data_IF_747253066817
#
_entry.id   IF_747253066817
#
_cell.length_a   1.000
_cell.length_b   1.000
_cell.length_c   1.000
_cell.angle_alpha   90.00
_cell.angle_beta   90.00
_cell.angle_gamma   90.00
#
_symmetry.space_group_name_H-M   'P 1'
#
loop_
_entity.id
_entity.type
_entity.pdbx_description
1 polymer ?
#
# COMPACT_ATOMS: atom_id res chain seq x y z
N UNK A 1 -36.40 19.93 -4.51
CA UNK A 1 -36.18 20.02 -3.43
C UNK A 1 -34.07 20.04 -3.59
N UNK A 2 -33.49 20.43 -3.12
CA UNK A 2 -32.25 21.25 -2.57
C UNK A 2 -31.57 20.22 -1.68
N UNK A 3 -30.85 19.46 -1.85
CA UNK A 3 -30.23 18.48 -0.83
C UNK A 3 -28.99 19.02 -0.21
N UNK A 4 -29.25 19.43 1.33
CA UNK A 4 -28.36 19.76 2.10
C UNK A 4 -26.34 19.20 1.65
N UNK A 5 -25.72 19.92 1.95
CA UNK A 5 -24.27 19.81 1.99
C UNK A 5 -23.87 17.85 2.59
N UNK A 6 -24.81 17.63 3.59
CA UNK A 6 -24.56 16.53 4.38
C UNK A 6 -25.20 15.48 3.35
N UNK A 7 -26.19 15.80 2.82
CA UNK A 7 -27.17 14.70 1.67
C UNK A 7 -26.54 14.52 0.76
N UNK A 8 -25.82 15.42 0.16
CA UNK A 8 -25.08 14.94 -1.14
C UNK A 8 -23.70 14.26 -0.48
N UNK A 9 -23.25 13.82 0.39
CA UNK A 9 -22.10 13.23 0.90
C UNK A 9 -22.57 12.06 1.39
N UNK A 10 -24.47 11.72 2.10
CA UNK A 10 -24.84 10.78 2.22
C UNK A 10 -25.32 9.64 0.78
N UNK A 11 -25.73 10.56 -0.21
CA UNK A 11 -25.78 10.00 -1.43
C UNK A 11 -24.91 9.28 -2.51
N UNK A 12 -23.27 10.30 -2.37
CA UNK A 12 -22.12 9.65 -2.81
C UNK A 12 -21.80 8.37 -2.05
N UNK A 13 -21.94 7.87 -0.38
CA UNK A 13 -21.60 7.25 0.13
C UNK A 13 -22.33 5.95 -0.18
N UNK A 14 -24.29 6.24 -0.45
CA UNK A 14 -24.93 5.04 -0.61
C UNK A 14 -24.66 4.70 -2.04
N UNK A 15 -24.43 5.67 -3.31
CA UNK A 15 -23.79 5.57 -4.98
C UNK A 15 -22.75 4.09 -4.53
N UNK A 16 -21.99 4.55 -3.99
CA UNK A 16 -20.34 3.50 -3.38
C UNK A 16 -20.94 2.44 -3.37
N UNK A 17 -21.93 2.06 -2.10
CA UNK A 17 -22.16 0.93 -1.65
C UNK A 17 -22.91 -0.10 -2.46
N UNK A 18 -23.76 0.63 -2.81
CA UNK A 18 -24.39 0.13 -4.59
C UNK A 18 -23.56 -0.06 -5.52
N UNK A 19 -22.29 0.56 -5.92
CA UNK A 19 -21.17 0.34 -6.87
C UNK A 19 -21.03 -1.00 -6.84
N UNK A 20 -20.11 -1.15 -5.12
CA UNK A 20 -19.61 -2.21 -4.67
C UNK A 20 -20.25 -3.50 -4.41
N UNK A 21 -21.71 -3.42 -4.35
CA UNK A 21 -22.57 -4.39 -4.53
C UNK A 21 -22.83 -4.98 -5.92
N UNK A 22 -23.11 -4.44 -6.72
CA UNK A 22 -23.04 -4.15 -8.22
C UNK A 22 -22.06 -5.48 -9.34
N UNK A 23 -20.39 -4.58 -8.52
CA UNK A 23 -19.32 -5.61 -9.23
C UNK A 23 -19.08 -6.46 -8.22
N UNK A 24 -19.24 -7.22 -6.65
CA UNK A 24 -19.58 -8.48 -6.59
C UNK A 24 -20.49 -9.15 -7.11
N UNK A 25 -21.75 -8.33 -7.49
CA UNK A 25 -22.63 -9.59 -8.45
C UNK A 25 -22.11 -9.50 -9.65
N UNK A 26 -21.38 -9.10 -10.33
CA UNK A 26 -20.62 -9.21 -11.58
C UNK A 26 -19.63 -10.46 -11.40
N UNK A 27 -18.86 -10.17 -10.13
CA UNK A 27 -17.73 -10.97 -10.65
C UNK A 27 -18.48 -12.71 -9.62
N UNK A 28 -19.91 -12.97 -9.18
CA UNK A 28 -20.23 -13.85 -9.11
C UNK A 28 -21.34 -14.34 -10.02
N UNK A 29 -21.77 -13.56 -10.51
CA UNK A 29 -22.33 -13.80 -12.07
C UNK A 29 -22.30 -15.44 -13.03
N UNK A 30 -22.65 -16.51 -12.62
CA UNK A 30 -22.04 -17.07 -14.18
C UNK A 30 -23.61 -17.43 -14.78
N UNK A 31 -22.52 -17.60 -16.10
CA UNK A 31 -23.64 -17.88 -17.32
C UNK A 31 -25.12 -16.96 -17.81
N UNK A 32 -24.59 -15.81 -17.10
CA UNK A 32 -25.65 -14.87 -17.68
C UNK A 32 -26.68 -14.93 -16.91
N UNK A 33 -26.88 -15.30 -16.05
CA UNK A 33 -28.10 -15.24 -14.69
C UNK A 33 -27.26 -13.96 -13.58
N UNK A 34 -28.66 -12.32 -13.54
CA UNK A 34 -28.16 -11.89 -12.75
C UNK A 34 -28.76 -12.12 -11.45
N UNK A 35 -27.46 -12.29 -10.82
CA UNK A 35 -27.64 -12.36 -9.12
C UNK A 35 -28.10 -11.14 -8.27
N UNK A 36 -29.53 -11.10 -7.86
CA UNK A 36 -29.84 -9.43 -7.25
C UNK A 36 -29.71 -9.80 -5.69
N UNK A 37 -28.63 -9.92 -5.27
CA UNK A 37 -28.05 -9.15 -4.11
C UNK A 37 -28.35 -8.21 -3.18
N UNK A 38 -28.95 -6.93 -3.67
CA UNK A 38 -29.14 -5.84 -2.68
C UNK A 38 -30.30 -6.09 -2.28
N UNK A 39 -31.31 -7.15 -2.73
CA UNK A 39 -32.77 -8.08 -2.29
C UNK A 39 -32.49 -8.56 -0.81
N UNK A 40 -31.52 -9.44 -0.70
CA UNK A 40 -31.36 -10.29 0.45
C UNK A 40 -29.67 -9.93 0.99
N UNK A 41 -29.14 -8.89 1.02
CA UNK A 41 -27.73 -8.76 1.70
C UNK A 41 -27.83 -7.71 2.86
N UNK A 42 -27.62 -8.57 3.76
CA UNK A 42 -27.65 -8.35 4.93
C UNK A 42 -25.97 -7.87 6.07
N UNK A 43 -25.57 -7.13 5.92
CA UNK A 43 -24.45 -6.32 6.55
C UNK A 43 -24.01 -7.83 7.86
N UNK A 44 -24.90 -8.40 8.83
CA UNK A 44 -24.53 -9.22 9.61
C UNK A 44 -24.58 -10.71 8.93
N UNK A 45 -24.82 -10.60 7.72
CA UNK A 45 -24.76 -12.27 7.10
C UNK A 45 -23.01 -12.19 6.13
N UNK A 46 -22.38 -10.63 5.73
CA UNK A 46 -21.71 -10.58 5.67
C UNK A 46 -20.28 -11.03 6.07
N UNK A 47 -20.63 -10.40 7.39
CA UNK A 47 -19.76 -9.98 8.67
C UNK A 47 -19.58 -11.90 8.79
N UNK A 48 -20.70 -12.81 8.96
CA UNK A 48 -20.45 -13.76 9.97
C UNK A 48 -19.99 -14.78 8.50
N UNK A 49 -20.05 -14.41 7.11
CA UNK A 49 -18.97 -15.21 5.41
C UNK A 49 -17.54 -14.97 6.08
N UNK A 50 -17.41 -13.73 6.46
CA UNK A 50 -15.98 -12.87 6.32
C UNK A 50 -15.58 -13.70 7.73
N UNK A 51 -15.76 -13.77 8.76
CA UNK A 51 -15.49 -14.15 10.00
C UNK A 51 -15.36 -16.46 10.09
N UNK A 52 -15.98 -16.70 9.46
CA UNK A 52 -15.80 -18.22 8.99
C UNK A 52 -14.79 -18.30 7.89
N UNK A 53 -14.60 -17.84 6.97
CA UNK A 53 -13.51 -17.63 6.17
C UNK A 53 -12.20 -17.21 6.93
N UNK A 54 -12.35 -16.28 7.91
CA UNK A 54 -10.75 -16.05 9.15
C UNK A 54 -10.31 -17.42 9.70
N UNK A 55 -11.49 -18.06 10.58
CA UNK A 55 -11.50 -18.95 11.40
C UNK A 55 -11.82 -20.50 10.97
N UNK A 56 -11.98 -20.53 9.31
CA UNK A 56 -12.13 -21.47 8.77
C UNK A 56 -12.86 -22.91 9.40
N UNK A 57 -13.97 -22.29 10.41
CA UNK A 57 -14.17 -23.24 11.25
C UNK A 57 -15.72 -22.53 11.88
N UNK A 58 -17.25 -22.69 11.20
CA UNK A 58 -18.56 -22.50 11.65
C UNK A 58 -18.58 -22.20 13.46
N UNK A 59 -17.94 -23.44 14.00
CA UNK A 59 -18.09 -23.45 15.73
C UNK A 59 -17.79 -22.22 16.05
N UNK A 60 -16.21 -22.09 15.47
CA UNK A 60 -15.67 -21.27 16.04
C UNK A 60 -15.76 -19.39 15.82
N UNK A 61 -16.53 -19.37 14.30
CA UNK A 61 -17.12 -18.30 14.45
C UNK A 61 -18.45 -18.16 15.08
N UNK A 62 -19.41 -18.99 15.34
CA UNK A 62 -20.44 -18.73 16.33
C UNK A 62 -20.41 -18.61 17.60
N UNK A 63 -19.41 -18.73 18.06
CA UNK A 63 -18.88 -18.20 19.66
C UNK A 63 -18.12 -16.78 19.13
N UNK A 64 -17.24 -16.50 18.21
CA UNK A 64 -17.08 -15.12 17.98
C UNK A 64 -18.02 -14.12 17.77
N UNK A 65 -19.15 -14.41 17.21
CA UNK A 65 -20.40 -13.65 16.73
C UNK A 65 -21.18 -14.04 17.92
N UNK A 66 -20.99 -14.87 19.03
CA UNK A 66 -22.07 -14.95 20.05
C UNK A 66 -23.80 -15.28 19.28
N UNK A 67 -23.78 -16.38 18.53
CA UNK A 67 -24.51 -16.77 17.40
C UNK A 67 -24.30 -18.22 17.68
N UNK A 68 -25.60 -19.21 17.45
CA UNK A 68 -25.71 -20.54 17.54
C UNK A 68 -24.80 -20.85 15.97
N UNK A 69 -24.10 -22.51 16.10
CA UNK A 69 -24.08 -22.74 15.28
C UNK A 69 -25.08 -23.10 13.90
N UNK A 70 -25.90 -23.48 13.93
CA UNK A 70 -26.70 -23.71 12.95
C UNK A 70 -27.46 -22.66 12.67
N UNK A 71 -26.72 -21.51 13.28
CA UNK A 71 -27.25 -20.05 12.38
C UNK A 71 -26.74 -19.66 11.63
N UNK A 72 -24.92 -19.93 11.92
CA UNK A 72 -24.19 -19.86 11.11
C UNK A 72 -23.74 -20.33 9.88
N UNK A 73 -24.48 -21.72 10.02
CA UNK A 73 -24.51 -22.55 9.03
C UNK A 73 -25.82 -22.52 7.61
N UNK A 74 -26.75 -22.11 8.61
CA UNK A 74 -27.99 -21.32 7.60
C UNK A 74 -27.72 -20.44 7.04
N UNK A 75 -26.89 -19.27 7.46
CA UNK A 75 -26.53 -18.35 6.59
C UNK A 75 -25.70 -18.57 5.32
N UNK A 76 -24.37 -19.37 5.69
CA UNK A 76 -23.52 -20.08 4.73
C UNK A 76 -24.41 -21.00 3.23
N UNK A 77 -25.51 -21.74 3.84
CA UNK A 77 -26.37 -22.41 2.86
C UNK A 77 -27.05 -21.35 1.93
N UNK A 78 -28.01 -19.87 2.48
CA UNK A 78 -28.60 -19.38 1.54
C UNK A 78 -28.21 -18.98 0.97
N UNK A 79 -26.45 -18.34 1.21
CA UNK A 79 -25.88 -17.41 0.22
C UNK A 79 -25.21 -18.55 -0.91
N UNK A 80 -25.10 -19.82 -0.17
CA UNK A 80 -24.69 -20.69 -1.40
C UNK A 80 -25.65 -21.02 -2.67
N UNK A 81 -26.86 -20.96 -1.86
CA UNK A 81 -28.01 -22.01 -2.96
C UNK A 81 -28.54 -20.03 -3.49
N UNK A 82 -28.45 -18.89 -2.75
CA UNK A 82 -28.76 -17.63 -3.91
C UNK A 82 -27.64 -17.68 -5.01
N UNK A 83 -26.53 -18.04 -4.84
CA UNK A 83 -25.55 -18.05 -6.05
C UNK A 83 -25.31 -19.14 -6.96
N UNK A 84 -26.20 -20.62 -6.42
CA UNK A 84 -25.79 -21.93 -6.68
C UNK A 84 -24.25 -21.98 -7.12
N UNK A 85 -23.86 -21.95 -5.76
CA UNK A 85 -22.08 -22.14 -5.37
C UNK A 85 -21.68 -22.36 -4.19
N UNK A 86 -20.89 -23.46 -4.18
CA UNK A 86 -20.35 -23.40 -2.72
C UNK A 86 -19.61 -22.50 -2.53
N UNK A 87 -19.55 -21.62 -0.53
CA UNK A 87 -19.18 -21.04 -0.05
C UNK A 87 -17.47 -21.57 0.31
N UNK A 88 -17.78 -22.98 0.68
CA UNK A 88 -17.15 -23.71 1.75
C UNK A 88 -16.82 -24.71 1.22
N UNK A 89 -15.76 -25.41 0.92
CA UNK A 89 -15.51 -27.11 0.71
C UNK A 89 -15.15 -27.62 2.49
N UNK A 90 -15.95 -28.53 2.62
CA UNK A 90 -15.59 -29.05 4.19
C UNK A 90 -14.12 -29.87 3.63
N UNK A 91 -13.24 -29.86 4.25
CA UNK A 91 -12.42 -31.04 4.64
C UNK A 91 -11.87 -31.48 5.86
N UNK A 92 -11.12 -32.58 6.33
CA UNK A 92 -10.56 -33.13 7.37
C UNK A 92 -10.60 -31.80 8.81
N UNK A 93 -9.59 -31.10 8.48
CA UNK A 93 -9.21 -29.89 9.10
C UNK A 93 -9.70 -28.82 9.40
N UNK A 94 -11.60 -28.44 8.96
CA UNK A 94 -12.56 -27.16 8.57
C UNK A 94 -13.16 -26.93 7.64
N UNK A 95 -13.35 -25.73 7.22
CA UNK A 95 -14.08 -25.51 6.11
C UNK A 95 -12.93 -24.30 5.30
N UNK A 96 -12.75 -25.16 4.54
CA UNK A 96 -12.04 -24.10 3.01
C UNK A 96 -12.93 -23.06 2.53
N UNK A 97 -12.47 -21.96 2.65
CA UNK A 97 -13.26 -20.64 1.91
C UNK A 97 -13.34 -20.78 -0.09
N UNK A 98 -13.82 -20.87 -0.56
CA UNK A 98 -14.05 -20.63 -1.92
C UNK A 98 -13.51 -19.24 -2.28
N UNK A 99 -13.14 -18.68 -3.69
CA UNK A 99 -13.00 -17.34 -4.22
C UNK A 99 -14.45 -16.93 -3.62
N UNK A 100 -15.53 -17.58 -4.44
CA UNK A 100 -17.29 -16.51 -3.88
C UNK A 100 -17.17 -16.31 -2.50
N UNK A 101 -16.74 -16.95 -1.59
CA UNK A 101 -16.62 -16.45 -0.03
C UNK A 101 -15.83 -15.46 0.13
N UNK A 102 -14.60 -15.38 -0.49
CA UNK A 102 -13.53 -14.42 -0.47
C UNK A 102 -14.37 -13.23 -0.80
N UNK A 103 -14.86 -13.38 -1.86
CA UNK A 103 -15.71 -12.46 -2.81
C UNK A 103 -16.64 -11.33 -1.94
N UNK A 104 -17.35 -12.39 -1.21
CA UNK A 104 -18.48 -11.52 -0.31
C UNK A 104 -17.88 -10.90 0.92
N UNK A 105 -17.07 -12.01 1.55
CA UNK A 105 -16.21 -11.49 2.46
C UNK A 105 -15.35 -10.12 2.29
N UNK A 106 -14.74 -9.55 1.69
CA UNK A 106 -14.30 -8.09 0.82
C UNK A 106 -15.40 -7.43 1.05
N UNK A 107 -16.44 -7.65 -0.02
CA UNK A 107 -17.87 -6.92 -0.07
C UNK A 107 -18.37 -6.54 1.65
N UNK A 108 -18.09 -7.49 2.13
CA UNK A 108 -18.83 -7.12 3.87
C UNK A 108 -18.00 -6.10 4.35
N UNK A 109 -16.81 -6.00 4.55
CA UNK A 109 -15.60 -4.81 4.88
C UNK A 109 -16.03 -3.81 4.33
N UNK A 110 -15.98 -3.80 3.19
CA UNK A 110 -16.17 -2.17 2.44
C UNK A 110 -17.19 -1.40 2.07
N UNK A 111 -18.40 -2.56 2.52
CA UNK A 111 -19.67 -2.05 2.93
C UNK A 111 -19.94 -1.04 4.09
N UNK A 112 -19.27 -2.25 5.20
CA UNK A 112 -18.89 -1.68 6.90
C UNK A 112 -18.01 -0.02 6.64
N UNK A 113 -17.32 -0.16 6.25
CA UNK A 113 -16.21 0.79 6.23
C UNK A 113 -16.51 1.93 5.19
N UNK A 114 -17.59 2.07 4.39
CA UNK A 114 -18.53 2.76 3.54
C UNK A 114 -19.47 3.64 4.85
N UNK A 115 -20.15 2.47 5.63
CA UNK A 115 -21.08 2.67 6.46
C UNK A 115 -20.55 3.44 7.52
N UNK A 116 -19.53 3.10 8.75
CA UNK A 116 -18.47 3.39 9.07
C UNK A 116 -18.13 5.13 8.71
N UNK A 117 -18.26 5.68 7.71
CA UNK A 117 -17.49 7.07 6.91
C UNK A 117 -19.33 7.86 7.10
N UNK A 118 -20.24 7.44 7.28
CA UNK A 118 -21.37 7.99 6.96
C UNK A 118 -21.47 8.41 8.44
N UNK A 119 -21.36 7.04 9.76
CA UNK A 119 -21.71 7.88 11.06
C UNK A 119 -20.63 9.07 11.41
N UNK A 120 -19.68 9.28 10.68
CA UNK A 120 -18.71 10.26 11.15
C UNK A 120 -19.20 11.13 11.22
N UNK A 121 -20.09 11.41 9.55
CA UNK A 121 -20.98 13.00 9.60
C UNK A 121 -21.34 13.18 10.56
N UNK A 122 -22.14 12.57 11.60
CA UNK A 122 -22.94 12.98 12.64
C UNK A 122 -21.65 13.40 13.62
N UNK A 123 -20.09 13.00 14.36
CA UNK A 123 -19.55 13.20 14.67
C UNK A 123 -18.58 14.70 14.57
N UNK A 124 -19.13 15.04 13.44
CA UNK A 124 -18.31 16.47 12.59
C UNK A 124 -18.09 17.45 13.64
N UNK A 125 -18.43 17.57 15.27
CA UNK A 125 -17.97 18.41 15.91
C UNK A 125 -16.95 17.78 16.87
N UNK A 126 -16.13 16.31 16.70
CA UNK A 126 -14.87 15.84 17.23
C UNK A 126 -13.98 15.61 16.19
N UNK A 127 -13.02 16.27 16.33
CA UNK A 127 -11.61 15.87 15.59
C UNK A 127 -11.26 14.09 15.70
N UNK A 128 -12.22 13.22 16.02
CA UNK A 128 -11.51 12.32 15.81
C UNK A 128 -11.65 11.07 14.25
N UNK A 129 -10.20 10.72 13.96
CA UNK A 129 -10.50 10.15 12.75
C UNK A 129 -10.58 8.64 13.11
N UNK A 130 -11.96 7.82 12.43
CA UNK A 130 -12.23 6.72 12.92
C UNK A 130 -11.72 5.82 11.50
N UNK A 131 -11.46 4.45 11.44
CA UNK A 131 -11.49 3.46 11.25
C UNK A 131 -10.35 2.38 10.19
N UNK A 132 -10.38 2.03 9.49
CA UNK A 132 -8.84 1.21 9.38
C UNK A 132 -7.95 1.98 7.91
N UNK A 133 -6.94 1.73 8.37
CA UNK A 133 -6.03 2.67 7.28
C UNK A 133 -4.58 1.38 6.94
N UNK A 134 -4.72 1.33 5.78
CA UNK A 134 -4.07 -0.16 5.14
C UNK A 134 -3.27 0.55 4.09
N UNK A 135 -1.89 1.42 4.40
CA UNK A 135 -0.53 1.66 3.66
C UNK A 135 -0.09 0.94 3.06
N UNK A 136 0.34 0.79 1.52
CA UNK A 136 1.58 -0.38 1.09
C UNK A 136 3.19 1.20 1.34
N UNK A 137 4.08 0.53 1.46
CA UNK A 137 5.07 1.04 2.01
C UNK A 137 6.50 0.64 1.06
N UNK A 138 6.83 1.09 -0.18
CA UNK A 138 7.91 1.09 -1.29
C UNK A 138 8.91 1.42 -0.21
N UNK A 139 10.15 1.19 -0.89
CA UNK A 139 11.91 0.93 -0.14
C UNK A 139 11.86 2.66 -0.94
N UNK A 140 12.35 3.85 0.14
CA UNK A 140 13.00 4.76 0.21
C UNK A 140 13.88 5.21 1.66
N UNK A 141 14.75 6.15 1.02
CA UNK A 141 15.25 6.41 2.95
C UNK A 141 15.06 7.42 4.02
N UNK A 142 13.60 8.28 3.60
CA UNK A 142 12.99 8.79 4.87
C UNK A 142 11.97 7.83 5.06
N UNK A 143 12.31 6.44 6.20
CA UNK A 143 10.93 5.80 6.18
C UNK A 143 10.58 6.15 7.67
N UNK A 144 11.28 7.01 8.25
CA UNK A 144 11.15 7.27 10.30
C UNK A 144 10.19 8.61 9.81
N UNK A 145 9.68 9.31 8.81
CA UNK A 145 8.80 10.02 8.68
C UNK A 145 7.65 8.97 8.36
N UNK A 146 7.37 8.45 7.72
CA UNK A 146 6.17 7.48 7.93
C UNK A 146 6.05 6.92 9.36
N UNK A 147 6.61 6.46 9.59
CA UNK A 147 6.88 5.71 11.90
C UNK A 147 6.11 6.80 11.93
N UNK A 148 7.11 8.49 12.29
CA UNK A 148 6.38 9.40 12.65
C UNK A 148 4.71 9.49 12.76
N UNK A 149 4.85 10.09 11.38
CA UNK A 149 3.62 10.74 11.07
C UNK A 149 1.80 9.55 11.82
N UNK A 150 2.55 8.18 11.65
CA UNK A 150 1.60 7.12 11.94
C UNK A 150 1.35 7.30 13.70
N UNK A 151 2.37 7.61 14.21
CA UNK A 151 2.91 7.93 15.42
C UNK A 151 2.22 8.89 16.04
N UNK A 152 2.03 9.88 15.43
CA UNK A 152 1.46 11.51 15.45
C UNK A 152 -0.25 10.84 16.11
N UNK A 153 -0.54 10.47 14.55
CA UNK A 153 -2.19 9.99 14.10
C UNK A 153 -2.72 9.41 15.40
N UNK A 154 -1.88 8.03 15.58
CA UNK A 154 -2.44 7.23 16.60
C UNK A 154 -2.43 8.10 18.02
N UNK A 155 -1.74 8.90 18.65
CA UNK A 155 -2.10 9.63 19.66
C UNK A 155 -3.16 10.58 19.71
N UNK A 156 -3.73 11.20 18.75
CA UNK A 156 -5.13 12.05 18.76
C UNK A 156 -5.92 11.01 18.42
N UNK A 157 -6.13 10.01 17.58
CA UNK A 157 -7.19 8.94 17.59
C UNK A 157 -7.17 7.34 18.11
N UNK A 158 -7.90 7.61 18.58
CA UNK A 158 -7.92 6.30 19.93
C UNK A 158 -8.62 5.14 19.29
N UNK A 159 -9.19 5.33 17.99
CA UNK A 159 -10.13 4.22 16.65
C UNK A 159 -10.09 4.02 15.70
N UNK A 160 -8.24 4.54 14.98
CA UNK A 160 -7.84 4.14 13.86
C UNK A 160 -6.96 2.82 14.40
N UNK A 161 -7.37 1.85 13.29
CA UNK A 161 -6.74 0.84 12.90
C UNK A 161 -5.56 1.24 11.96
N UNK A 162 -4.53 0.76 11.88
CA UNK A 162 -3.55 0.70 11.23
C UNK A 162 -2.84 -0.24 10.47
N UNK A 163 -2.10 -0.49 9.04
CA UNK A 163 -1.84 -1.77 8.93
C UNK A 163 -0.29 -1.39 7.55
N UNK A 164 0.61 -1.21 8.03
CA UNK A 164 1.80 -0.76 7.11
C UNK A 164 1.88 -2.37 6.30
N UNK A 165 2.05 -2.17 4.70
CA UNK A 165 2.35 -3.63 4.04
C UNK A 165 3.61 -3.20 3.42
N UNK A 166 5.16 -3.88 3.15
CA UNK A 166 5.79 -3.87 2.16
C UNK A 166 5.38 -4.58 1.13
N UNK A 167 5.69 -4.34 -0.21
CA UNK A 167 5.98 -5.08 -1.40
C UNK A 167 6.62 -4.58 -2.33
N UNK A 168 6.42 -5.11 -3.80
CA UNK A 168 6.68 -4.37 -4.94
C UNK A 168 5.74 -3.03 -5.46
N UNK A 169 5.89 -2.23 -6.45
CA UNK A 169 4.93 -1.74 -6.62
C UNK A 169 3.74 -2.11 -7.61
N UNK A 170 4.10 -3.20 -8.15
CA UNK A 170 2.65 -3.46 -8.97
C UNK A 170 1.98 -4.40 -8.14
N UNK A 171 2.44 -5.28 -7.43
CA UNK A 171 1.56 -5.82 -6.06
C UNK A 171 0.77 -4.84 -5.94
N UNK A 172 1.25 -3.60 -5.02
CA UNK A 172 0.66 -2.95 -4.09
C UNK A 172 -0.48 -1.67 -5.40
N UNK A 173 -0.36 -1.60 -6.12
CA UNK A 173 -0.83 -0.91 -7.08
C UNK A 173 -2.61 -1.48 -7.42
N UNK A 174 -1.92 -2.68 -7.51
CA UNK A 174 -3.28 -3.75 -8.09
C UNK A 174 -4.19 -3.86 -6.35
N UNK A 175 -3.85 -3.70 -5.02
CA UNK A 175 -4.30 -3.81 -4.30
C UNK A 175 -4.91 -2.54 -4.38
N UNK A 176 -4.29 -1.46 -4.28
CA UNK A 176 -4.95 0.06 -4.22
C UNK A 176 -6.22 0.31 -5.26
N UNK A 177 -6.05 -1.06 -6.65
CA UNK A 177 -7.46 -1.03 -7.74
C UNK A 177 -8.39 -1.31 -7.24
N UNK A 178 -8.03 -2.34 -6.37
CA UNK A 178 -8.93 -3.52 -5.61
C UNK A 178 -9.62 -3.16 -4.43
N UNK A 179 -9.07 -1.71 -4.22
CA UNK A 179 -9.68 -0.88 -3.09
C UNK A 179 -9.15 -1.88 -1.54
N UNK A 180 -8.41 -3.15 -1.55
CA UNK A 180 -7.63 -3.78 -0.22
C UNK A 180 -6.87 -3.10 0.51
N UNK A 181 -5.96 -1.64 -0.11
CA UNK A 181 -5.38 -0.96 0.13
C UNK A 181 -6.03 0.83 0.22
N UNK A 182 -5.52 1.13 1.18
CA UNK A 182 -5.85 2.94 0.60
C UNK A 182 -4.65 3.71 -0.06
N UNK A 183 -3.67 3.37 0.17
CA UNK A 183 -2.74 4.09 -0.22
C UNK A 183 -1.18 3.66 -0.99
N UNK A 184 -0.70 3.73 -1.06
CA UNK A 184 0.83 3.47 -1.44
C UNK A 184 1.85 4.90 -1.08
N UNK A 185 2.81 4.73 -0.39
CA UNK A 185 3.96 5.51 -0.53
C UNK A 185 5.21 4.83 -0.62
N UNK A 186 5.46 6.04 -1.56
CA UNK A 186 7.29 6.02 -1.72
C UNK A 186 7.12 6.76 -3.44
N UNK A 187 8.62 5.90 -3.97
CA UNK A 187 8.74 6.73 -5.02
C UNK A 187 7.47 6.99 -6.62
N UNK A 188 6.82 8.03 -7.10
CA UNK A 188 6.04 7.96 -7.32
C UNK A 188 6.55 8.21 -9.04
N UNK A 189 5.61 7.53 -10.08
CA UNK A 189 6.09 7.51 -11.53
C UNK A 189 5.08 8.42 -11.90
N UNK A 190 5.91 9.29 -12.91
CA UNK A 190 5.46 10.59 -13.46
C UNK A 190 5.64 10.20 -14.60
N UNK A 191 4.21 9.90 -15.81
CA UNK A 191 2.83 10.12 -15.28
C UNK A 191 2.33 8.80 -14.73
N UNK A 192 1.22 9.32 -13.60
CA UNK A 192 0.78 7.76 -13.30
C UNK A 192 0.33 6.94 -13.78
N UNK A 193 0.66 5.36 -14.17
CA UNK A 193 0.55 4.65 -15.28
C UNK A 193 -0.58 3.93 -15.03
N UNK A 194 -1.69 4.65 -13.71
CA UNK A 194 -3.07 4.34 -14.16
C UNK A 194 -4.21 5.50 -13.68
N UNK A 195 -4.85 5.75 -15.07
CA UNK A 195 -5.40 6.98 -14.79
C UNK A 195 -6.29 7.52 -13.96
N UNK A 196 -6.88 6.10 -12.97
CA UNK A 196 -7.52 6.09 -12.26
C UNK A 196 -6.70 6.58 -10.66
N UNK A 197 -5.85 7.06 -10.81
CA UNK A 197 -4.78 7.06 -9.74
C UNK A 197 -4.73 8.57 -9.34
N UNK A 198 -4.59 9.22 -8.63
CA UNK A 198 -3.74 10.26 -8.18
C UNK A 198 -2.85 9.69 -7.06
N UNK A 199 -2.03 10.93 -7.48
CA UNK A 199 -0.67 11.49 -6.75
C UNK A 199 -0.51 12.39 -5.74
N UNK A 200 -0.03 12.61 -4.74
CA UNK A 200 0.56 13.60 -3.42
C UNK A 200 1.69 13.39 -3.61
N UNK A 201 2.42 14.46 -4.06
CA UNK A 201 3.63 14.58 -3.75
C UNK A 201 4.44 14.60 -2.15
N UNK A 202 5.35 14.65 -1.46
CA UNK A 202 5.89 14.79 -0.70
C UNK A 202 6.83 15.53 -0.51
N UNK A 203 8.15 14.87 -0.69
CA UNK A 203 9.64 15.70 -0.56
C UNK A 203 10.33 14.99 -1.69
N UNK A 204 11.48 15.16 -1.95
CA UNK A 204 12.94 15.13 -3.19
C UNK A 204 13.61 13.75 -2.73
N UNK A 205 14.24 13.22 -3.15
CA UNK A 205 15.22 12.31 -3.26
C UNK A 205 16.26 12.27 -4.36
N UNK A 206 17.25 12.00 -4.03
CA UNK A 206 18.26 11.65 -5.63
C UNK A 206 18.90 10.50 -5.30
N UNK A 207 19.68 9.87 -6.55
CA UNK A 207 20.16 8.31 -6.25
C UNK A 207 21.57 9.04 -5.79
N UNK A 208 21.91 8.19 -5.38
CA UNK A 208 23.86 7.82 -5.22
C UNK A 208 24.47 7.14 -5.49
N UNK A 209 25.61 7.21 -5.65
CA UNK A 209 26.63 6.32 -5.75
C UNK A 209 27.42 5.96 -4.21
N UNK A 210 27.11 4.98 -3.20
CA UNK A 210 27.91 5.03 -1.95
C UNK A 210 28.34 3.48 -1.72
N UNK A 211 29.57 3.42 -0.69
CA UNK A 211 30.81 2.27 -0.83
C UNK A 211 31.19 2.34 0.97
N UNK A 212 31.19 1.62 1.41
CA UNK A 212 31.67 1.68 3.14
C UNK A 212 32.85 2.61 2.74
N UNK A 213 32.95 3.89 3.76
CA UNK A 213 33.85 4.81 3.91
C UNK A 213 35.33 4.43 4.00
N UNK A 214 36.03 3.50 4.00
CA UNK A 214 37.25 2.86 3.96
C UNK A 214 37.29 2.08 2.59
N UNK A 215 36.70 1.98 1.47
CA UNK A 215 36.52 1.03 0.23
C UNK A 215 37.57 1.81 -0.81
N UNK A 216 38.60 1.53 -1.08
CA UNK A 216 39.58 1.49 -2.04
C UNK A 216 38.84 2.69 -2.96
N UNK A 217 37.89 2.06 -3.90
CA UNK A 217 37.31 2.74 -4.51
C UNK A 217 36.65 4.48 -4.71
N UNK A 218 37.15 4.80 -3.42
CA UNK A 218 37.27 6.02 -3.46
C UNK A 218 38.36 7.37 -3.47
N UNK A 219 39.55 6.85 -4.15
CA UNK A 219 40.26 6.80 -4.72
C UNK A 219 40.67 7.04 -5.72
N UNK A 220 40.17 6.00 -6.79
CA UNK A 220 40.50 5.54 -8.05
C UNK A 220 39.57 6.09 -8.93
N UNK A 221 38.03 5.87 -8.30
CA UNK A 221 37.20 6.59 -9.21
C UNK A 221 36.55 7.53 -9.78
N UNK A 222 36.41 8.34 -11.11
CA UNK A 222 36.26 9.51 -10.89
C UNK A 222 35.26 9.72 -11.91
N UNK A 223 34.85 8.76 -12.75
CA UNK A 223 33.52 8.43 -13.60
C UNK A 223 32.46 6.90 -13.25
N UNK A 224 31.59 7.20 -13.96
CA UNK A 224 30.79 5.92 -13.69
C UNK A 224 31.35 4.75 -14.05
N UNK A 225 32.08 5.24 -15.21
CA UNK A 225 33.07 3.68 -15.89
C UNK A 225 33.97 2.91 -14.97
N UNK A 226 34.45 4.01 -14.26
CA UNK A 226 35.52 3.79 -13.17
C UNK A 226 34.72 2.47 -12.53
N UNK A 227 33.42 2.57 -12.10
CA UNK A 227 32.78 1.56 -11.56
C UNK A 227 31.93 0.72 -11.95
N UNK A 228 32.18 0.02 -13.53
CA UNK A 228 32.11 -0.97 -14.38
C UNK A 228 31.97 -2.29 -13.71
N UNK A 229 33.45 -2.84 -13.60
CA UNK A 229 33.47 -3.74 -13.00
C UNK A 229 33.19 -4.05 -11.14
N UNK A 230 32.68 -3.49 -10.49
CA UNK A 230 32.44 -3.31 -9.18
C UNK A 230 31.17 -4.68 -9.32
N UNK A 231 31.12 -4.91 -7.79
CA UNK A 231 29.73 -5.78 -7.98
C UNK A 231 28.53 -4.31 -6.94
N UNK A 232 27.43 -4.97 -7.62
CA UNK A 232 26.61 -3.59 -7.33
C UNK A 232 25.72 -4.21 -6.64
N UNK A 233 25.19 -3.30 -5.46
CA UNK A 233 23.65 -2.94 -4.59
C UNK A 233 22.54 -2.37 -5.37
N UNK A 234 21.56 -2.93 -5.83
CA UNK A 234 20.29 -1.76 -6.55
C UNK A 234 19.13 -2.67 -6.76
N UNK A 235 17.80 -1.79 -6.92
CA UNK A 235 16.92 -2.02 -6.97
C UNK A 235 16.26 -3.30 -7.89
N UNK A 236 15.50 -4.51 -7.92
CA UNK A 236 14.81 -5.24 -9.05
C UNK A 236 14.42 -4.40 -9.83
N UNK A 237 14.57 -5.09 -11.27
CA UNK A 237 14.38 -5.17 -12.48
C UNK A 237 13.03 -4.34 -12.21
N UNK A 238 12.73 -3.49 -13.53
CA UNK A 238 11.35 -2.94 -13.71
C UNK A 238 11.11 -1.48 -12.53
N UNK A 239 12.10 -1.25 -11.41
CA UNK A 239 12.08 -0.23 -10.93
C UNK A 239 12.63 0.85 -11.19
N UNK A 240 11.90 2.23 -11.10
CA UNK A 240 12.69 3.13 -11.37
C UNK A 240 14.20 3.35 -11.18
N UNK A 241 14.52 2.74 -9.67
CA UNK A 241 16.20 3.26 -9.56
C UNK A 241 16.90 1.94 -10.60
N UNK A 242 16.56 1.09 -11.14
CA UNK A 242 17.04 -0.04 -11.95
C UNK A 242 17.29 0.29 -13.53
N UNK A 243 15.99 1.05 -13.66
CA UNK A 243 16.16 1.64 -14.79
C UNK A 243 17.09 2.64 -15.20
N UNK A 244 17.14 3.47 -13.74
CA UNK A 244 18.18 4.61 -14.11
C UNK A 244 19.62 4.06 -13.85
N UNK A 245 20.17 3.25 -13.12
CA UNK A 245 21.23 2.15 -13.09
C UNK A 245 21.84 1.85 -14.43
N UNK A 246 20.57 1.30 -15.40
CA UNK A 246 20.93 0.68 -16.67
C UNK A 246 21.86 1.54 -17.45
N UNK A 247 20.68 3.22 -17.12
CA UNK A 247 21.14 4.25 -18.57
C UNK A 247 22.09 4.69 -18.29
N UNK A 248 22.91 5.06 -16.82
CA UNK A 248 24.17 5.71 -16.70
C UNK A 248 24.69 4.73 -16.99
N UNK A 249 24.83 3.55 -17.56
CA UNK A 249 25.99 2.81 -18.17
C UNK A 249 26.16 3.05 -19.64
N UNK A 250 24.84 2.83 -20.30
CA UNK A 250 24.53 2.44 -21.52
C UNK A 250 24.87 4.04 -21.46
N UNK A 251 24.44 5.13 -21.60
CA UNK A 251 24.85 7.03 -21.76
C UNK A 251 26.06 7.02 -21.91
N UNK A 252 27.17 6.36 -21.28
CA UNK A 252 28.46 6.38 -21.31
C UNK A 252 29.04 5.58 -22.28
N UNK A 253 28.20 4.99 -22.60
CA UNK A 253 28.78 3.52 -23.97
C UNK A 253 29.70 2.32 -23.34
N UNK A 254 29.03 2.58 -21.76
CA UNK A 254 29.97 1.27 -21.50
C UNK A 254 28.67 -0.22 -20.95
N UNK A 255 28.97 -1.44 -20.33
CA UNK A 255 28.93 -2.23 -20.33
C UNK A 255 28.34 -2.01 -18.94
N UNK A 256 26.63 -1.91 -18.33
CA UNK A 256 26.23 -2.61 -17.61
C UNK A 256 26.74 -3.83 -17.01
N UNK A 257 27.09 -3.62 -15.45
CA UNK A 257 27.34 -4.31 -14.62
C UNK A 257 26.93 -5.56 -14.43
N UNK A 258 27.16 -6.99 -14.56
CA UNK A 258 26.45 -7.76 -14.51
C UNK A 258 26.57 -8.58 -12.92
N UNK A 259 27.47 -8.12 -12.25
CA UNK A 259 27.64 -8.79 -10.98
C UNK A 259 26.59 -7.28 -9.75
N UNK A 260 25.37 -8.26 -10.18
CA UNK A 260 24.33 -6.69 -9.49
C UNK A 260 23.46 -8.26 -8.24
N UNK A 261 23.44 -7.28 -6.80
CA UNK A 261 22.45 -7.75 -5.58
C UNK A 261 21.38 -7.08 -5.62
N UNK A 262 20.09 -7.28 -6.21
CA UNK A 262 18.66 -6.78 -6.03
C UNK A 262 18.21 -6.71 -4.59
N UNK A 263 18.19 -5.89 -3.82
CA UNK A 263 17.33 -5.20 -2.61
C UNK A 263 16.38 -5.17 -2.71
N UNK A 264 15.17 -5.04 -2.12
CA UNK A 264 13.46 -4.45 -1.81
C UNK A 264 13.81 -2.99 -0.68
N UNK A 265 14.83 -3.84 0.52
CA UNK A 265 14.93 -2.85 1.35
C UNK A 265 16.23 -1.81 1.60
N UNK A 266 15.85 -0.76 1.61
CA UNK A 266 16.41 0.70 1.47
C UNK A 266 17.69 0.26 2.93
N UNK A 267 17.33 0.22 3.94
CA UNK A 267 17.87 0.08 5.33
C UNK A 267 18.99 -2.09 5.22
N UNK A 268 18.53 -2.39 4.50
CA UNK A 268 19.33 -3.68 4.35
C UNK A 268 20.13 -3.59 3.19
N UNK A 269 19.44 -2.42 2.08
CA UNK A 269 20.37 -2.10 1.18
C UNK A 269 21.81 -1.42 1.61
N UNK A 270 21.73 -0.62 2.66
CA UNK A 270 22.65 0.31 3.06
C UNK A 270 23.25 -0.23 3.64
N UNK A 271 23.00 -1.32 4.89
CA UNK A 271 23.74 -2.47 5.87
C UNK A 271 24.78 -3.18 5.37
N UNK A 272 24.31 -3.87 4.06
CA UNK A 272 25.14 -4.84 2.99
C UNK A 272 26.14 -4.04 2.37
N UNK A 273 25.98 -2.94 1.95
CA UNK A 273 26.49 -1.71 1.56
C UNK A 273 28.04 -1.70 2.39
N UNK A 274 27.45 -1.14 3.59
CA UNK A 274 28.12 -0.78 4.74
C UNK A 274 29.02 -2.05 5.11
N UNK A 275 29.09 -3.37 5.32
CA UNK A 275 29.64 -4.36 5.80
C UNK A 275 30.26 -5.37 4.16
N UNK A 276 30.21 -4.38 3.23
CA UNK A 276 30.94 -5.50 1.82
C UNK A 276 31.58 -4.64 0.74
N UNK A 277 32.58 -5.34 0.41
CA UNK A 277 32.78 -4.55 -1.11
C UNK A 277 32.29 -4.20 -2.25
N UNK A 278 30.53 -4.39 -1.66
CA UNK A 278 29.90 -3.79 -2.76
C UNK A 278 29.47 -2.64 -2.89
N UNK A 279 29.31 -1.87 -3.70
CA UNK A 279 29.02 -0.23 -3.95
C UNK A 279 27.17 -0.21 -4.17
N UNK A 280 26.51 0.62 -3.65
CA UNK A 280 25.29 0.82 -3.75
C UNK A 280 24.81 1.55 -4.81
N UNK A 281 23.71 1.72 -5.86
CA UNK A 281 23.17 2.82 -5.75
C UNK A 281 21.88 2.86 -5.12
N UNK A 282 21.83 3.75 -4.12
CA UNK A 282 20.49 3.95 -3.36
C UNK A 282 19.89 5.23 -3.49
N UNK A 283 18.20 6.17 -3.19
CA UNK A 283 17.99 7.31 -3.18
C UNK A 283 17.97 7.90 -2.06
N UNK A 284 18.45 9.18 -1.89
CA UNK A 284 18.62 9.77 -0.12
C UNK A 284 18.19 11.18 -0.66
N UNK A 285 17.56 12.01 0.46
CA UNK A 285 17.32 12.95 0.56
C UNK A 285 18.10 13.55 1.41
N UNK A 286 18.22 15.05 0.68
CA UNK A 286 19.11 15.87 1.91
C UNK A 286 19.38 16.05 3.10
N UNK A 287 18.05 15.31 3.79
CA UNK A 287 17.97 15.28 5.10
C UNK A 287 18.99 14.10 5.72
N UNK A 288 18.94 12.86 4.80
CA UNK A 288 19.29 11.71 5.10
C UNK A 288 21.28 12.01 4.56
N UNK A 289 21.67 12.68 3.71
CA UNK A 289 22.36 12.42 3.32
C UNK A 289 23.48 13.25 4.16
N UNK A 290 23.12 14.09 5.06
CA UNK A 290 23.74 14.91 6.52
C UNK A 290 23.70 14.16 7.14
N UNK A 291 22.59 12.97 7.31
CA UNK A 291 22.87 12.01 8.47
C UNK A 291 23.65 11.03 8.00
N UNK A 292 24.29 10.98 7.01
CA UNK A 292 24.70 9.46 6.22
C UNK A 292 25.62 8.35 7.20
N UNK A 293 25.19 7.91 7.40
CA UNK A 293 26.57 6.67 8.47
C UNK A 293 27.54 7.41 8.21
N UNK A 294 28.50 7.15 9.60
CA UNK A 294 29.75 6.97 9.72
C UNK A 294 30.84 6.34 8.69
N UNK A 295 29.84 5.21 8.62
CA UNK A 295 30.69 3.73 8.02
C UNK A 295 30.43 3.53 6.39
N UNK A 296 29.63 4.95 6.07
CA UNK A 296 29.51 4.96 4.83
C UNK A 296 29.78 6.16 3.98
N UNK A 297 30.37 6.25 2.68
CA UNK A 297 30.40 7.73 2.02
C UNK A 297 30.06 7.61 0.84
N UNK A 298 29.60 8.90 0.22
CA UNK A 298 29.51 9.04 -0.97
C UNK A 298 30.78 8.74 -2.22
N UNK A 299 30.81 7.97 -3.16
CA UNK A 299 31.43 7.72 -4.28
C UNK A 299 31.48 9.01 -4.74
N UNK A 300 32.22 10.15 -5.49
CA UNK A 300 32.68 11.24 -5.86
C UNK A 300 32.91 11.06 -7.15
N UNK A 301 31.32 10.38 -7.84
CA UNK A 301 31.76 10.31 -9.63
C UNK A 301 30.36 11.73 -10.00
N UNK A 302 30.69 12.09 -10.57
CA UNK A 302 29.15 12.54 -11.53
C UNK A 302 28.15 11.74 -12.06
N UNK A 303 27.04 12.20 -11.52
CA UNK A 303 25.78 11.70 -11.67
C UNK A 303 25.22 12.51 -12.37
N UNK A 304 24.02 12.61 -12.97
CA UNK A 304 22.82 12.77 -13.70
C UNK A 304 21.94 13.37 -12.63
N UNK A 305 21.57 14.34 -12.62
CA UNK A 305 20.45 14.34 -11.13
C UNK A 305 19.48 14.15 -11.99
N UNK A 306 18.63 13.15 -11.44
CA UNK A 306 17.15 12.62 -11.74
C UNK A 306 16.15 12.88 -10.13
N UNK A 307 15.19 13.92 -10.28
CA UNK A 307 14.30 14.00 -9.17
C UNK A 307 13.35 12.53 -9.09
N UNK A 308 13.71 12.45 -7.87
CA UNK A 308 12.90 11.11 -6.99
C UNK A 308 11.45 11.53 -6.68
N UNK A 309 11.08 11.91 -6.64
CA UNK A 309 9.63 12.29 -5.84
C UNK A 309 8.80 11.32 -5.37
N UNK A 310 8.97 11.54 -4.15
CA UNK A 310 8.51 10.27 -2.66
C UNK A 310 7.24 11.37 -2.34
N UNK A 311 5.85 10.11 -2.71
CA UNK A 311 4.68 10.62 -2.44
C UNK A 311 3.70 9.29 -2.70
N UNK A 312 2.25 10.11 -1.89
CA UNK A 312 1.21 8.98 -1.88
C UNK A 312 0.74 8.98 -3.30
N UNK A 313 1.04 7.35 -3.46
CA UNK A 313 -0.32 7.19 -4.77
C UNK A 313 -1.68 6.48 -3.80
N UNK A 314 -2.61 7.05 -4.72
CA UNK A 314 -4.27 6.41 -4.37
C UNK A 314 -5.43 6.36 -5.18
N UNK A 315 -6.22 5.89 -5.24
CA UNK A 315 -7.41 5.49 -5.93
C UNK A 315 -7.93 6.85 -6.13
N UNK A 316 -8.21 7.71 -7.18
CA UNK A 316 -9.29 8.87 -7.25
C UNK A 316 -10.94 8.50 -7.13
N UNK A 317 -11.47 9.31 -6.42
CA UNK A 317 -12.63 8.95 -6.30
C UNK A 317 -13.07 8.50 -5.10
N UNK A 318 -12.04 7.34 -4.48
CA UNK A 318 -12.12 7.26 -3.02
C UNK A 318 -11.88 8.13 -1.77
N UNK A 319 -12.90 8.45 -1.43
CA UNK A 319 -12.78 9.06 -0.04
C UNK A 319 -12.45 8.38 1.10
N UNK A 320 -11.35 9.00 2.02
CA UNK A 320 -10.70 8.39 3.17
C UNK A 320 -10.15 9.59 4.07
N UNK A 321 -10.67 9.67 5.22
CA UNK A 321 -10.59 10.44 6.14
C UNK A 321 -9.27 10.76 6.85
N UNK A 322 -8.89 9.23 7.09
CA UNK A 322 -7.38 8.31 7.43
C UNK A 322 -6.17 8.72 6.72
N UNK A 323 -6.66 8.29 5.13
CA UNK A 323 -5.78 8.42 4.61
C UNK A 323 -5.18 10.56 4.35
N UNK A 324 -6.29 11.12 4.30
CA UNK A 324 -5.84 12.45 3.75
C UNK A 324 -5.66 12.75 5.33
N UNK A 325 -5.76 12.37 6.40
CA UNK A 325 -4.47 13.26 8.10
C UNK A 325 -3.34 12.65 7.80
N UNK A 326 -3.14 11.24 7.17
CA UNK A 326 -1.95 10.86 7.01
C UNK A 326 -0.90 11.43 5.89
N UNK A 327 -1.42 11.86 4.80
CA UNK A 327 -1.29 12.51 3.82
C UNK A 327 -0.06 13.77 4.41
N UNK A 328 -1.39 14.84 5.32
CA UNK A 328 -1.25 16.22 6.25
C UNK A 328 -0.04 15.87 6.83
N UNK A 329 -0.37 14.80 7.72
CA UNK A 329 0.66 14.83 8.62
C UNK A 329 2.32 14.20 8.27
N UNK A 330 2.26 13.52 7.02
CA UNK A 330 3.89 13.20 6.31
C UNK A 330 3.73 14.49 6.10
N UNK A 331 3.64 15.33 4.96
CA UNK A 331 3.67 17.03 5.32
C UNK A 331 4.28 17.52 6.03
N UNK A 332 3.26 17.51 6.98
CA UNK A 332 4.19 18.26 8.67
C UNK A 332 5.24 18.01 8.79
N UNK A 333 5.38 16.34 8.96
CA UNK A 333 6.51 15.81 9.81
C UNK A 333 7.81 15.91 8.59
N UNK A 334 7.94 15.72 7.23
CA UNK A 334 8.42 16.31 6.41
C UNK A 334 8.66 17.90 6.15
N UNK A 335 7.82 18.53 6.10
CA UNK A 335 8.44 20.15 6.62
C UNK A 335 9.21 20.49 7.99
N UNK A 336 9.15 19.82 8.97
CA UNK A 336 9.56 19.95 10.39
C UNK A 336 11.29 19.17 10.69
N UNK A 337 11.40 18.40 9.40
CA UNK A 337 12.87 17.94 8.89
C UNK A 337 13.09 18.48 8.40
N UNK A 338 12.95 19.70 7.68
CA UNK A 338 13.28 20.26 6.51
C UNK A 338 13.56 19.82 4.97
N UNK A 339 12.54 18.94 4.90
CA UNK A 339 12.66 18.10 3.60
C UNK A 339 11.27 17.99 2.74
N UNK A 340 11.74 19.16 2.19
CA UNK A 340 10.35 20.17 1.18
C UNK A 340 10.40 19.59 0.02
N UNK A 341 10.06 19.27 -1.07
CA UNK A 341 9.63 19.13 -2.09
C UNK A 341 10.49 20.62 -3.06
#
# INVERSE_FOLDING_TARGET
>A
VETTARGEIVIIHCARIIHLILQAEIALAQHHQPVNMLAFLRIRDLNTIQIVCELESASAASQTLNISQPAVSKILRTFSDLLHRELFVRKAHGLIPTESAWILARLGNSVVDELKKLSTLEDAESDSIYGNLIVGILPFSEQDIVATALARITRTTRHLKFRAIPGDYITLMEAVMAEEIDCVIGLLRQPAPYPEVQEAPLWEECFQTVARADHPIHKTAKTITDLSQERWIVGPHGTPIRNYFDTLFRSEGTVVPTHTYEMVSFRLAEQLVAESDAIGLLSYSDNQLKKLRDDLKIIDVSLEKVPCIIGVSYRRNVASHARFALINELKNVASELGVIP
#
